data_IF_202685829835
#
_entry.id   IF_202685829835
#
_cell.length_a   1.000
_cell.length_b   1.000
_cell.length_c   1.000
_cell.angle_alpha   90.00
_cell.angle_beta   90.00
_cell.angle_gamma   90.00
#
_symmetry.space_group_name_H-M   'P 1'
#
loop_
_entity.id
_entity.type
_entity.pdbx_description
1 polymer ?
#
# COMPACT_ATOMS: atom_id res chain seq x y z
N UNK A 1 -4.68 -24.80 23.66
CA UNK A 1 -4.26 -23.85 23.94
C UNK A 1 -2.83 -23.42 24.78
N UNK A 2 -2.15 -22.89 23.88
CA UNK A 2 -0.37 -23.27 24.92
C UNK A 2 0.09 -23.10 26.18
N UNK A 3 0.35 -23.76 26.60
CA UNK A 3 0.84 -23.57 28.43
C UNK A 3 2.08 -22.75 28.03
N UNK A 4 2.69 -22.62 27.09
CA UNK A 4 4.11 -22.07 26.64
C UNK A 4 3.87 -20.60 26.53
N UNK A 5 2.83 -20.31 25.54
CA UNK A 5 2.18 -18.75 25.72
C UNK A 5 1.75 -18.47 26.80
N UNK A 6 1.18 -18.89 27.71
CA UNK A 6 0.16 -18.51 28.95
C UNK A 6 1.17 -18.53 30.04
N UNK A 7 2.52 -19.02 29.93
CA UNK A 7 3.65 -18.78 30.64
C UNK A 7 4.25 -17.32 30.52
N UNK A 8 4.50 -17.77 29.09
CA UNK A 8 5.31 -16.15 28.40
C UNK A 8 4.54 -14.92 29.06
N UNK A 9 2.74 -14.72 28.90
CA UNK A 9 2.23 -14.05 28.92
C UNK A 9 2.83 -13.16 30.06
N UNK A 10 2.22 -14.21 31.67
CA UNK A 10 2.49 -13.77 32.92
C UNK A 10 3.98 -13.22 33.65
N UNK A 11 4.90 -14.22 32.46
CA UNK A 11 6.17 -13.67 33.13
C UNK A 11 6.37 -12.03 32.44
N UNK A 12 6.00 -11.77 31.46
CA UNK A 12 6.02 -10.75 30.58
C UNK A 12 5.19 -9.77 31.72
N UNK A 13 4.30 -9.94 32.45
CA UNK A 13 3.03 -8.94 32.81
C UNK A 13 3.70 -9.20 34.26
N UNK A 14 4.91 -10.07 34.81
CA UNK A 14 5.77 -9.81 35.91
C UNK A 14 6.79 -9.10 35.69
N UNK A 15 6.72 -8.64 34.74
CA UNK A 15 7.71 -7.43 34.61
C UNK A 15 9.40 -7.91 33.62
N UNK A 16 8.89 -8.95 33.23
CA UNK A 16 10.00 -9.95 32.53
C UNK A 16 10.77 -8.94 31.31
N UNK A 17 11.98 -8.51 31.03
CA UNK A 17 11.89 -8.21 29.41
C UNK A 17 11.89 -9.63 28.32
N UNK A 18 11.50 -10.61 28.81
CA UNK A 18 11.66 -11.52 28.16
C UNK A 18 12.00 -13.37 28.56
N UNK A 19 11.50 -14.41 28.34
CA UNK A 19 11.50 -15.18 28.60
C UNK A 19 12.66 -16.51 28.25
N UNK A 20 13.91 -17.01 29.03
CA UNK A 20 14.39 -18.04 27.92
C UNK A 20 13.98 -19.55 28.04
N UNK A 21 14.78 -20.38 26.88
CA UNK A 21 13.91 -21.37 26.33
C UNK A 21 14.21 -22.32 27.71
N UNK A 22 15.01 -21.93 28.83
CA UNK A 22 15.37 -22.88 30.00
C UNK A 22 14.23 -22.83 30.90
N UNK A 23 13.49 -21.32 30.87
CA UNK A 23 12.83 -20.87 32.03
C UNK A 23 11.36 -21.62 31.16
N UNK A 24 11.16 -21.81 30.49
CA UNK A 24 10.05 -22.49 29.46
C UNK A 24 10.23 -23.90 29.84
N UNK A 25 11.24 -24.80 29.19
CA UNK A 25 11.48 -25.98 29.59
C UNK A 25 10.95 -26.33 31.17
N UNK A 26 11.15 -25.22 32.14
CA UNK A 26 11.11 -26.31 33.32
C UNK A 26 10.04 -26.30 34.21
N UNK A 27 8.77 -24.87 33.60
CA UNK A 27 7.66 -25.06 33.69
C UNK A 27 6.83 -25.58 32.46
N UNK A 28 7.09 -26.08 31.13
CA UNK A 28 6.42 -27.21 30.60
C UNK A 28 6.62 -28.36 30.99
N UNK A 29 7.76 -28.87 31.93
CA UNK A 29 7.98 -30.01 31.93
C UNK A 29 8.27 -31.36 30.82
N UNK A 30 9.14 -30.93 29.63
CA UNK A 30 8.56 -31.80 28.37
C UNK A 30 10.61 -31.74 28.08
N UNK A 31 10.85 -32.71 26.72
CA UNK A 31 11.93 -32.56 26.66
C UNK A 31 12.13 -31.39 25.91
N UNK A 32 13.67 -31.38 25.66
CA UNK A 32 13.95 -29.84 25.60
C UNK A 32 14.27 -29.45 23.88
N UNK A 33 14.08 -30.74 23.02
CA UNK A 33 13.99 -30.88 21.88
C UNK A 33 12.19 -30.71 21.42
N UNK A 34 11.01 -31.14 21.88
CA UNK A 34 9.88 -30.91 22.05
C UNK A 34 9.54 -29.30 22.23
N UNK A 35 10.07 -28.72 22.96
CA UNK A 35 9.65 -27.14 23.91
C UNK A 35 10.35 -26.63 22.26
N UNK A 36 11.64 -26.62 21.43
CA UNK A 36 12.00 -26.38 20.79
C UNK A 36 11.26 -26.42 19.70
N UNK A 37 10.70 -27.31 19.04
CA UNK A 37 9.93 -27.33 17.84
C UNK A 37 9.05 -26.63 18.51
N UNK A 38 7.97 -26.56 19.43
CA UNK A 38 6.99 -25.93 19.62
C UNK A 38 7.24 -24.31 19.58
N UNK A 39 8.77 -23.88 20.57
CA UNK A 39 8.61 -22.50 20.27
C UNK A 39 9.38 -22.25 18.50
N UNK A 40 9.67 -23.17 17.53
CA UNK A 40 10.06 -22.73 16.22
C UNK A 40 8.81 -22.53 15.91
N UNK A 41 7.74 -23.36 16.23
CA UNK A 41 6.49 -23.21 15.50
C UNK A 41 5.82 -22.01 15.48
N UNK A 42 6.14 -21.78 16.65
CA UNK A 42 5.30 -20.48 17.30
C UNK A 42 5.77 -18.72 17.20
N UNK A 43 7.16 -19.29 16.69
CA UNK A 43 7.67 -18.25 16.42
C UNK A 43 7.60 -18.22 14.22
N UNK A 44 7.70 -19.31 13.72
CA UNK A 44 6.69 -19.33 12.35
C UNK A 44 5.37 -18.78 12.35
N UNK A 45 4.50 -18.98 13.08
CA UNK A 45 3.12 -18.68 13.02
C UNK A 45 3.14 -17.44 13.73
N UNK A 46 4.04 -16.59 13.85
CA UNK A 46 4.06 -15.01 14.48
C UNK A 46 3.18 -14.80 15.81
N UNK A 47 3.21 -15.72 16.96
CA UNK A 47 2.68 -15.52 18.06
C UNK A 47 4.03 -15.50 19.07
N UNK A 48 5.34 -15.42 19.11
CA UNK A 48 6.11 -15.28 19.77
C UNK A 48 7.47 -14.79 18.93
N UNK A 49 8.14 -14.10 19.47
CA UNK A 49 8.81 -13.28 18.39
C UNK A 49 10.49 -13.62 19.46
N UNK A 50 11.37 -13.49 18.65
CA UNK A 50 12.56 -14.76 19.02
C UNK A 50 13.44 -13.25 18.98
N UNK A 51 14.21 -13.02 20.53
CA UNK A 51 15.00 -11.61 21.09
C UNK A 51 16.46 -12.16 21.31
N UNK A 52 17.38 -11.76 20.87
CA UNK A 52 18.72 -12.03 21.14
C UNK A 52 19.79 -13.08 20.24
N UNK A 53 20.67 -13.57 20.55
CA UNK A 53 21.84 -14.36 19.88
C UNK A 53 22.18 -15.30 20.35
N UNK A 54 22.69 -16.81 20.61
CA UNK A 54 23.06 -18.04 20.82
C UNK A 54 22.38 -18.09 22.30
N UNK A 55 23.15 -18.18 23.55
CA UNK A 55 22.58 -18.05 24.54
C UNK A 55 21.42 -17.34 25.19
N UNK A 56 21.78 -16.00 25.24
CA UNK A 56 20.88 -15.33 25.36
C UNK A 56 19.73 -14.87 24.23
N UNK A 57 19.31 -15.97 24.33
CA UNK A 57 17.95 -15.99 23.22
C UNK A 57 16.52 -15.84 24.44
N UNK A 58 15.97 -14.74 24.04
CA UNK A 58 14.55 -15.10 25.11
C UNK A 58 13.62 -14.32 24.21
N UNK A 59 12.15 -15.11 24.60
CA UNK A 59 11.21 -15.21 23.57
C UNK A 59 10.25 -14.52 24.36
N UNK A 60 9.49 -13.53 23.60
CA UNK A 60 8.04 -12.58 23.92
C UNK A 60 7.43 -12.94 23.28
N UNK A 61 5.69 -12.49 23.44
CA UNK A 61 5.06 -12.54 23.17
C UNK A 61 4.65 -11.58 21.76
N UNK A 62 4.66 -11.68 20.51
CA UNK A 62 4.44 -10.57 19.63
C UNK A 62 3.31 -9.95 19.74
N UNK A 63 2.67 -8.59 19.90
CA UNK A 63 1.90 -8.60 20.11
C UNK A 63 0.63 -8.68 18.89
N UNK A 64 0.11 -9.30 19.19
CA UNK A 64 -0.68 -9.74 17.81
C UNK A 64 -1.20 -8.66 17.28
N UNK A 65 -0.97 -8.33 15.87
CA UNK A 65 -1.60 -7.56 15.09
C UNK A 65 -3.05 -7.73 14.80
N UNK A 66 -4.01 -7.58 15.77
CA UNK A 66 -5.53 -7.77 15.75
C UNK A 66 -5.52 -8.06 14.16
N UNK A 67 -6.41 -9.14 14.18
CA UNK A 67 -6.58 -9.79 12.75
C UNK A 67 -8.24 -9.21 12.62
N UNK A 68 -8.02 -7.69 12.08
CA UNK A 68 -8.90 -7.15 11.35
C UNK A 68 -7.94 -8.01 9.69
N UNK A 69 -9.03 -8.13 8.77
CA UNK A 69 -8.76 -9.02 7.52
C UNK A 69 -8.01 -7.62 6.58
N UNK A 70 -6.96 -8.16 6.73
CA UNK A 70 -5.59 -7.14 5.28
C UNK A 70 -6.33 -7.25 3.99
N UNK A 71 -7.83 -6.48 4.18
CA UNK A 71 -7.63 -5.80 2.65
C UNK A 71 -6.12 -5.26 2.59
N UNK A 72 -5.36 -5.42 1.71
CA UNK A 72 -4.09 -5.01 0.96
C UNK A 72 -4.00 -3.62 1.84
N UNK A 73 -3.24 -3.02 3.11
CA UNK A 73 -2.88 -2.29 3.00
C UNK A 73 -1.55 -1.48 2.15
N UNK A 74 -2.21 -1.13 1.21
CA UNK A 74 -1.53 0.34 0.49
C UNK A 74 -0.29 0.42 1.33
N UNK A 75 0.81 0.35 1.08
CA UNK A 75 1.77 0.95 1.95
C UNK A 75 1.95 1.42 0.63
N UNK A 76 1.27 2.98 0.31
CA UNK A 76 1.18 3.75 -0.25
C UNK A 76 2.48 4.55 0.51
N UNK A 77 3.97 4.20 0.08
CA UNK A 77 4.74 5.18 -0.05
C UNK A 77 4.50 6.73 0.39
N UNK A 78 4.68 7.40 1.13
CA UNK A 78 4.99 8.66 1.41
C UNK A 78 5.09 9.08 0.25
N UNK A 79 3.66 9.44 -0.84
CA UNK A 79 3.64 9.85 -1.84
C UNK A 79 4.15 11.17 -1.67
N UNK A 80 5.31 11.61 -2.29
CA UNK A 80 6.09 12.67 -1.79
C UNK A 80 4.96 14.43 -1.37
N UNK A 81 4.28 14.10 -0.52
CA UNK A 81 3.26 15.38 -0.28
C UNK A 81 3.60 16.77 0.14
N UNK A 82 3.40 17.23 -0.69
CA UNK A 82 3.83 19.39 -0.66
C UNK A 82 3.80 19.39 1.09
N UNK A 83 4.42 20.14 1.43
CA UNK A 83 4.76 20.41 2.80
C UNK A 83 3.26 21.81 3.08
N UNK A 84 2.12 20.26 3.99
CA UNK A 84 1.21 21.19 4.24
C UNK A 84 1.17 21.80 5.28
N UNK A 85 0.44 22.90 5.56
CA UNK A 85 0.46 24.08 6.05
C UNK A 85 0.14 23.17 7.76
N UNK A 86 0.26 24.09 8.77
CA UNK A 86 -0.36 23.04 10.15
C UNK A 86 -1.77 23.17 10.43
N UNK A 87 -2.30 24.12 9.65
CA UNK A 87 -3.85 24.21 9.77
C UNK A 87 -4.54 23.10 8.94
N UNK A 88 -3.93 22.32 7.84
CA UNK A 88 -4.40 20.91 6.68
C UNK A 88 -4.04 19.98 7.39
N UNK A 89 -3.07 19.85 8.00
CA UNK A 89 -2.33 18.29 8.67
C UNK A 89 -3.56 17.71 9.37
N UNK A 90 -4.76 18.27 10.49
CA UNK A 90 -5.65 17.76 10.74
C UNK A 90 -6.62 17.12 9.63
N UNK A 91 -6.92 18.24 8.57
CA UNK A 91 -7.92 18.08 7.62
C UNK A 91 -6.96 16.81 6.61
N UNK A 92 -6.02 16.52 6.71
CA UNK A 92 -5.60 15.53 5.97
C UNK A 92 -5.08 13.93 6.45
N UNK A 93 -5.24 14.33 7.85
CA UNK A 93 -5.55 12.75 8.97
C UNK A 93 -6.95 12.09 8.78
N UNK A 94 -8.23 13.33 9.21
CA UNK A 94 -9.37 13.09 9.18
C UNK A 94 -9.65 12.20 7.66
N UNK A 95 -9.35 12.64 6.17
CA UNK A 95 -9.19 12.18 4.83
C UNK A 95 -8.53 10.74 4.82
N UNK A 96 -7.78 10.48 5.58
CA UNK A 96 -6.86 9.21 5.34
C UNK A 96 -7.12 8.22 6.41
N UNK A 97 -8.32 8.83 7.82
CA UNK A 97 -8.47 7.78 8.50
C UNK A 97 -9.83 6.69 7.26
N UNK A 98 -9.80 5.41 8.10
CA UNK A 98 -10.46 4.31 7.76
C UNK A 98 -12.33 4.70 6.90
N UNK A 99 -12.69 4.79 6.17
CA UNK A 99 -14.27 4.99 5.67
C UNK A 99 -14.74 4.91 7.16
N UNK A 100 -14.63 4.01 7.14
CA UNK A 100 -16.00 3.17 8.49
C UNK A 100 -15.69 4.14 9.79
N UNK A 101 -14.74 4.82 10.18
CA UNK A 101 -14.36 5.80 11.40
C UNK A 101 -14.48 7.10 11.25
N UNK A 102 -14.88 7.58 9.80
CA UNK A 102 -15.27 8.86 10.11
C UNK A 102 -17.11 9.16 10.05
N UNK A 103 -16.54 10.64 10.71
CA UNK A 103 -17.80 11.20 10.86
C UNK A 103 -19.06 10.61 9.38
N UNK A 104 -20.32 10.87 9.63
CA UNK A 104 -20.94 10.48 8.18
C UNK A 104 -21.64 11.97 8.50
N UNK A 105 -21.42 12.37 7.09
CA UNK A 105 -21.90 13.35 5.97
C UNK A 105 -22.78 13.34 5.35
N UNK A 106 -23.88 13.77 5.31
CA UNK A 106 -25.16 13.78 4.63
C UNK A 106 -24.64 15.54 3.38
N UNK A 107 -26.00 14.74 2.69
CA UNK A 107 -25.86 15.80 1.79
C UNK A 107 -26.28 17.29 2.06
N UNK A 108 -25.81 18.28 1.32
CA UNK A 108 -26.83 19.38 1.72
C UNK A 108 -27.72 19.29 0.65
N UNK A 109 -28.70 18.91 0.78
CA UNK A 109 -29.77 18.81 -0.05
C UNK A 109 -30.57 20.38 -0.75
N UNK A 110 -30.30 21.28 -0.10
CA UNK A 110 -30.69 22.61 -1.04
C UNK A 110 -29.56 22.99 -1.88
N UNK A 111 -28.15 22.04 -1.96
CA UNK A 111 -27.42 22.35 -3.18
C UNK A 111 -28.16 21.27 -4.38
N UNK A 112 -28.40 20.35 -3.80
CA UNK A 112 -28.21 18.73 -4.59
C UNK A 112 -29.58 19.38 -5.34
N UNK A 113 -30.96 19.78 -5.20
CA UNK A 113 -32.09 19.77 -5.35
C UNK A 113 -32.21 21.41 -6.34
N UNK A 114 -30.91 21.90 -5.75
CA UNK A 114 -30.78 23.70 -6.94
C UNK A 114 -30.31 23.43 -7.89
N UNK A 115 -29.51 22.06 -8.04
CA UNK A 115 -28.10 22.63 -9.31
C UNK A 115 -28.19 22.24 -10.50
N UNK A 116 -27.74 23.38 -10.98
CA UNK A 116 -27.77 23.62 -12.83
C UNK A 116 -26.19 23.14 -13.17
N UNK A 117 -26.33 22.44 -14.05
CA UNK A 117 -25.33 22.10 -14.65
C UNK A 117 -24.57 23.32 -15.28
N UNK A 118 -23.40 23.05 -15.26
CA UNK A 118 -22.55 24.31 -16.35
C UNK A 118 -22.75 25.89 -15.36
N UNK A 119 -23.66 25.82 -14.49
CA UNK A 119 -23.78 27.40 -13.71
C UNK A 119 -23.63 27.05 -12.13
N UNK A 120 -23.98 26.00 -11.20
CA UNK A 120 -23.60 25.64 -10.05
C UNK A 120 -22.23 25.21 -9.64
N UNK A 121 -21.55 25.75 -8.41
CA UNK A 121 -20.18 24.85 -8.11
C UNK A 121 -20.68 24.94 -6.95
N UNK A 122 -19.44 23.80 -6.64
CA UNK A 122 -19.45 23.85 -5.12
C UNK A 122 -18.15 24.42 -4.41
N UNK A 123 -17.47 24.81 -5.67
CA UNK A 123 -16.19 26.15 -4.91
C UNK A 123 -16.58 27.07 -5.24
N UNK A 124 -16.12 27.89 -4.34
CA UNK A 124 -15.83 29.51 -4.76
C UNK A 124 -15.65 29.68 -5.90
N UNK A 125 -15.50 30.40 -6.45
CA UNK A 125 -14.86 31.22 -8.14
C UNK A 125 -13.83 31.21 -7.67
N UNK A 126 -12.93 32.28 -6.59
CA UNK A 126 -11.96 32.59 -6.28
C UNK A 126 -10.75 31.48 -5.45
N UNK A 127 -11.44 30.49 -5.33
CA UNK A 127 -10.77 29.27 -4.56
C UNK A 127 -10.52 28.54 -5.87
N UNK A 128 -11.22 28.11 -6.88
CA UNK A 128 -11.48 27.28 -7.92
C UNK A 128 -10.21 27.93 -8.56
N UNK A 129 -9.81 29.28 -9.12
CA UNK A 129 -8.97 29.89 -10.11
C UNK A 129 -7.48 29.61 -8.99
N UNK A 130 -7.76 29.99 -7.74
CA UNK A 130 -6.19 29.75 -6.79
C UNK A 130 -5.69 27.99 -7.00
N UNK A 131 -6.69 26.98 -7.10
CA UNK A 131 -6.42 25.48 -7.12
C UNK A 131 -5.89 25.15 -8.45
N UNK A 132 -6.89 25.98 -9.52
CA UNK A 132 -6.36 25.58 -10.83
C UNK A 132 -5.10 26.26 -11.23
N UNK A 133 -4.66 27.48 -10.58
CA UNK A 133 -3.62 28.34 -10.80
C UNK A 133 -2.22 27.68 -10.38
N UNK A 134 -2.38 27.04 -9.01
CA UNK A 134 -1.38 26.04 -8.27
C UNK A 134 -1.04 24.29 -8.73
N UNK A 135 -2.38 24.17 -9.41
CA UNK A 135 -2.15 22.61 -9.98
C UNK A 135 -1.54 23.23 -11.25
N UNK A 136 -1.55 24.35 -12.24
CA UNK A 136 -1.07 24.00 -13.12
C UNK A 136 0.43 24.13 -13.05
N UNK A 137 1.47 22.30 -13.83
CA UNK A 137 2.61 22.49 -13.87
C UNK A 137 2.89 22.90 -14.75
N UNK A 138 4.01 23.73 -15.07
CA UNK A 138 5.26 24.52 -15.74
C UNK A 138 5.21 23.38 -16.86
N UNK A 139 5.06 22.50 -17.28
CA UNK A 139 5.00 21.23 -18.59
C UNK A 139 4.24 20.42 -18.96
N UNK A 140 2.83 21.15 -18.63
CA UNK A 140 1.49 20.27 -19.11
C UNK A 140 1.85 20.33 -20.65
N UNK A 141 2.40 19.41 -21.02
CA UNK A 141 1.97 19.10 -22.67
C UNK A 141 0.64 18.33 -22.47
N UNK A 142 -0.36 18.71 -23.70
CA UNK A 142 -1.19 18.40 -23.32
C UNK A 142 -1.48 16.95 -22.92
N UNK A 143 -2.55 16.22 -21.93
CA UNK A 143 -2.75 15.60 -21.52
C UNK A 143 -2.55 14.01 -22.27
N UNK A 144 -3.29 14.15 -23.86
CA UNK A 144 -2.84 13.30 -24.91
C UNK A 144 -1.82 12.87 -25.06
N UNK A 145 -0.58 13.75 -25.09
CA UNK A 145 0.95 13.21 -25.37
C UNK A 145 1.92 12.81 -24.28
N UNK A 146 1.62 12.93 -23.22
CA UNK A 146 2.04 12.13 -21.92
C UNK A 146 1.71 10.21 -22.64
N UNK A 147 0.15 10.51 -22.43
CA UNK A 147 -0.40 9.26 -22.85
C UNK A 147 -0.10 8.53 -23.93
N UNK A 148 -0.03 9.39 -24.98
CA UNK A 148 0.60 9.35 -26.58
C UNK A 148 1.78 8.20 -26.01
N UNK A 149 3.05 9.19 -25.65
CA UNK A 149 4.20 9.05 -25.61
C UNK A 149 4.39 7.29 -25.07
N UNK A 150 4.07 7.34 -24.21
CA UNK A 150 3.95 5.93 -22.83
C UNK A 150 3.41 5.01 -23.79
N UNK A 151 2.17 5.02 -24.78
CA UNK A 151 1.22 4.10 -25.18
C UNK A 151 1.76 3.67 -26.63
N UNK A 152 2.68 4.74 -27.23
CA UNK A 152 3.31 4.56 -28.09
C UNK A 152 3.84 3.71 -28.03
N UNK A 153 4.69 3.49 -27.16
CA UNK A 153 6.09 3.06 -26.40
C UNK A 153 5.48 1.25 -26.41
N UNK A 154 4.69 1.22 -25.67
CA UNK A 154 3.92 0.33 -25.40
C UNK A 154 3.33 -0.64 -26.40
N UNK A 155 2.79 0.18 -27.71
CA UNK A 155 2.33 -0.70 -28.78
C UNK A 155 3.37 -1.27 -29.80
N UNK A 156 4.42 -0.48 -29.62
CA UNK A 156 5.85 -1.19 -30.98
C UNK A 156 6.61 -2.09 -29.35
N UNK A 157 6.56 -1.88 -28.39
CA UNK A 157 6.95 -3.02 -27.69
C UNK A 157 5.77 -4.74 -28.06
N UNK A 158 5.09 -4.46 -28.10
CA UNK A 158 4.06 -5.77 -28.08
C UNK A 158 4.10 -5.90 -29.65
N UNK A 159 4.18 -5.03 -30.16
CA UNK A 159 4.01 -5.20 -31.88
C UNK A 159 5.20 -6.34 -32.68
N UNK A 160 6.53 -5.91 -32.00
CA UNK A 160 7.53 -6.79 -32.22
C UNK A 160 7.54 -7.78 -31.27
N UNK A 161 6.86 -7.96 -30.29
CA UNK A 161 6.94 -9.03 -29.73
C UNK A 161 5.94 -10.29 -30.15
N UNK A 162 4.81 -10.06 -30.88
CA UNK A 162 3.47 -10.61 -31.51
C UNK A 162 4.18 -10.88 -32.82
N UNK A 163 4.95 -10.32 -33.53
CA UNK A 163 6.08 -10.66 -34.49
C UNK A 163 6.72 -11.74 -34.66
N UNK A 164 7.81 -11.53 -33.54
CA UNK A 164 8.53 -12.36 -32.99
C UNK A 164 8.07 -13.82 -32.41
N UNK A 165 6.98 -14.02 -32.07
CA UNK A 165 5.94 -14.83 -31.75
C UNK A 165 5.16 -15.87 -32.71
N UNK A 166 4.86 -15.06 -34.17
CA UNK A 166 4.57 -15.41 -35.14
C UNK A 166 5.43 -16.00 -35.82
N UNK A 167 7.08 -16.22 -36.04
CA UNK A 167 8.09 -16.04 -36.42
C UNK A 167 9.10 -15.17 -37.65
N UNK A 168 7.75 -14.02 -37.82
CA UNK A 168 8.13 -12.67 -38.60
C UNK A 168 9.64 -12.18 -38.41
N UNK A 169 10.38 -12.24 -39.54
CA UNK A 169 11.45 -11.49 -39.23
C UNK A 169 11.57 -9.46 -39.06
N UNK A 170 10.32 -9.39 -38.56
CA UNK A 170 9.98 -7.40 -38.46
C UNK A 170 11.31 -6.97 -37.51
N UNK A 171 12.17 -6.28 -37.05
CA UNK A 171 12.93 -5.64 -36.41
C UNK A 171 12.28 -4.24 -35.43
N UNK A 172 12.70 -4.22 -34.66
CA UNK A 172 12.24 -3.25 -33.34
C UNK A 172 12.14 -1.91 -34.49
N UNK A 173 13.16 -1.20 -35.25
CA UNK A 173 12.92 -0.14 -36.18
C UNK A 173 11.97 -0.19 -36.86
N UNK A 174 11.52 -0.99 -37.58
CA UNK A 174 10.50 -1.28 -38.35
C UNK A 174 9.31 -1.69 -38.15
N UNK A 175 9.17 -1.69 -36.67
CA UNK A 175 8.00 -1.62 -36.22
C UNK A 175 7.35 -0.31 -35.62
N UNK A 176 8.31 0.28 -35.54
CA UNK A 176 8.56 2.24 -35.05
C UNK A 176 8.48 2.66 -35.88
N UNK A 177 8.68 2.46 -37.36
CA UNK A 177 8.66 3.45 -38.84
C UNK A 177 7.13 3.02 -39.45
N UNK A 178 6.65 1.85 -39.04
CA UNK A 178 5.42 1.49 -38.74
C UNK A 178 4.32 2.40 -38.60
N UNK A 179 4.38 2.67 -37.03
CA UNK A 179 3.64 3.55 -36.23
C UNK A 179 3.88 5.06 -36.62
N UNK A 180 5.49 5.58 -37.09
CA UNK A 180 5.62 6.73 -37.19
C UNK A 180 4.87 7.16 -38.50
N UNK A 181 4.74 6.06 -39.80
CA UNK A 181 4.70 6.32 -41.39
C UNK A 181 2.85 6.21 -41.32
N UNK A 182 1.81 5.80 -39.77
CA UNK A 182 0.87 5.64 -40.04
C UNK A 182 0.15 4.50 -40.75
N UNK A 183 -1.04 3.66 -40.91
CA UNK A 183 -1.53 2.53 -41.74
C UNK A 183 -1.09 2.81 -43.26
N UNK A 184 -0.85 2.17 -43.76
CA UNK A 184 -0.51 2.02 -45.56
C UNK A 184 -1.81 1.74 -45.68
N UNK A 185 -2.33 2.84 -46.15
CA UNK A 185 -3.67 3.11 -46.90
C UNK A 185 -3.48 2.10 -48.11
N UNK A 186 -4.06 0.92 -48.37
CA UNK A 186 -4.32 0.08 -49.48
C UNK A 186 -4.63 0.46 -50.07
N UNK A 187 -4.74 0.99 -51.41
CA UNK A 187 -5.09 0.93 -52.58
C UNK A 187 -6.22 0.00 -53.43
#
# INVERSE_FOLDING_TARGET
>A
MNLIVDYIARELEAGAAGVSAGAIQTHVNRPRPTVNRALARLVATGVLERNGAGRAVTYRISPLPSATPTIAQDQQEARDSPAWCYQSTELVAALSAPLGTRKPVSYQRVFVDGYQPNVSSLLPASLAAQLQEKGKSKDQQPAGTYARKVLEQLLIDLSWSSSRLEGNRKSRLDTRELFERGPLRER
#
